data_IF_595460025136
#
_entry.id   IF_595460025136
#
_cell.length_a   1.000
_cell.length_b   1.000
_cell.length_c   1.000
_cell.angle_alpha   90.00
_cell.angle_beta   90.00
_cell.angle_gamma   90.00
#
_symmetry.space_group_name_H-M   'P 1'
#
loop_
_entity.id
_entity.type
_entity.pdbx_description
1 polymer ?
#
# COMPACT_ATOMS: atom_id res chain seq x y z
N UNK A 1 0.86 23.67 -3.84
CA UNK A 1 2.09 22.94 -3.61
C UNK A 1 2.98 23.65 -4.79
N UNK A 2 4.10 24.25 -4.81
CA UNK A 2 4.85 24.82 -5.74
C UNK A 2 5.34 23.42 -6.37
N UNK A 3 5.44 23.36 -7.72
CA UNK A 3 6.01 22.39 -8.72
C UNK A 3 7.18 22.32 -8.86
N UNK A 4 7.87 21.18 -7.75
CA UNK A 4 9.54 21.23 -8.08
C UNK A 4 9.46 20.32 -10.05
N UNK A 5 9.63 20.89 -10.66
CA UNK A 5 10.27 20.86 -12.13
C UNK A 5 11.53 20.24 -12.43
N UNK A 6 12.48 20.93 -11.33
CA UNK A 6 13.73 20.74 -11.72
C UNK A 6 14.63 20.35 -10.16
N UNK A 7 15.86 20.05 -10.64
CA UNK A 7 16.46 19.15 -9.45
C UNK A 7 16.68 20.91 -8.25
N UNK A 8 17.18 21.87 -8.65
CA UNK A 8 17.56 22.75 -8.08
C UNK A 8 16.55 23.60 -7.65
N UNK A 9 15.07 23.63 -8.07
CA UNK A 9 13.80 23.57 -7.09
C UNK A 9 13.51 22.99 -5.71
N UNK A 10 14.56 21.76 -5.89
CA UNK A 10 14.13 21.17 -3.98
C UNK A 10 15.41 22.05 -3.02
N UNK A 11 15.15 21.46 -1.51
CA UNK A 11 15.40 21.99 -0.38
C UNK A 11 15.84 21.29 0.75
N UNK A 12 16.61 21.37 1.60
CA UNK A 12 16.79 20.40 2.64
C UNK A 12 15.46 20.59 3.25
N UNK A 13 15.07 19.50 3.71
CA UNK A 13 13.94 19.81 4.68
C UNK A 13 12.30 19.81 4.07
N UNK A 14 12.85 19.97 2.57
CA UNK A 14 11.29 20.02 1.51
C UNK A 14 10.27 18.89 2.40
N UNK A 15 9.14 19.14 2.32
CA UNK A 15 8.30 17.47 2.89
C UNK A 15 6.96 17.47 1.73
N UNK A 16 6.74 16.46 0.87
CA UNK A 16 5.76 16.19 0.01
C UNK A 16 4.19 15.34 1.06
N UNK A 17 3.08 15.76 1.03
CA UNK A 17 1.96 14.96 1.48
C UNK A 17 1.37 14.46 0.13
N UNK A 18 1.49 12.69 -0.12
CA UNK A 18 0.44 12.16 -1.25
C UNK A 18 -0.92 12.40 -1.02
N UNK A 19 -1.81 12.53 -2.09
CA UNK A 19 -2.89 12.20 -1.83
C UNK A 19 -3.32 10.94 -0.58
N UNK A 20 -4.68 10.37 -0.04
CA UNK A 20 -5.02 9.45 0.77
C UNK A 20 -5.68 8.58 -0.52
N UNK A 21 -5.47 7.20 -0.19
CA UNK A 21 -6.14 6.15 -0.72
C UNK A 21 -6.78 5.01 -0.11
N UNK A 22 -7.73 5.20 -0.47
CA UNK A 22 -8.77 3.78 0.71
C UNK A 22 -8.53 2.84 -0.54
N UNK A 23 -8.27 2.00 0.37
CA UNK A 23 -8.39 0.44 0.02
C UNK A 23 -8.76 -0.73 0.59
N UNK A 24 -9.69 -0.79 -0.38
CA UNK A 24 -10.96 -1.95 -0.29
C UNK A 24 -10.70 -3.30 -0.14
N UNK A 25 -11.34 -4.22 0.40
CA UNK A 25 -10.87 -5.35 0.87
C UNK A 25 -11.01 -6.39 -0.74
N UNK A 26 -12.03 -5.93 -1.65
CA UNK A 26 -11.28 -5.97 -3.27
C UNK A 26 -10.28 -6.33 -3.56
N UNK A 27 -9.62 -4.66 -3.33
CA UNK A 27 -8.30 -4.53 -3.47
C UNK A 27 -7.45 -5.37 -2.70
N UNK A 28 -7.57 -5.55 -1.71
CA UNK A 28 -6.26 -6.66 -0.77
C UNK A 28 -6.75 -8.28 -1.57
N UNK A 29 -7.39 -8.32 -1.55
CA UNK A 29 -8.06 -9.53 -2.66
C UNK A 29 -6.95 -9.77 -4.28
N UNK A 30 -7.81 -8.98 -4.65
CA UNK A 30 -6.73 -8.86 -6.47
C UNK A 30 -5.50 -9.08 -6.45
N UNK A 31 -5.04 -7.89 -5.63
CA UNK A 31 -3.23 -7.94 -5.42
C UNK A 31 -2.58 -9.10 -4.87
N UNK A 32 -3.32 -9.37 -3.58
CA UNK A 32 -2.41 -10.32 -3.19
C UNK A 32 -2.64 -12.00 -4.19
N UNK A 33 -4.06 -12.05 -4.67
CA UNK A 33 -4.01 -13.38 -5.48
C UNK A 33 -3.00 -13.22 -6.78
N UNK A 34 -2.81 -12.03 -7.25
CA UNK A 34 -1.11 -12.28 -8.09
C UNK A 34 -0.33 -12.01 -7.70
N UNK A 35 -0.01 -11.34 -6.50
CA UNK A 35 1.25 -11.14 -5.95
C UNK A 35 1.92 -11.25 -5.31
N UNK A 36 1.05 -11.94 -4.18
CA UNK A 36 1.80 -12.10 -2.53
C UNK A 36 0.36 -13.16 -1.98
N UNK A 37 -0.26 -14.33 -2.56
CA UNK A 37 -0.90 -14.98 -1.87
C UNK A 37 -1.18 -15.34 -0.65
N UNK A 38 -0.65 -15.06 0.07
CA UNK A 38 -0.43 -15.60 1.45
C UNK A 38 -2.24 -15.62 2.07
N UNK A 39 -2.42 -16.16 3.48
CA UNK A 39 -3.57 -16.82 3.21
C UNK A 39 -4.54 -15.32 4.34
N UNK A 40 -3.51 -14.68 5.27
CA UNK A 40 -4.22 -13.42 5.78
C UNK A 40 -4.49 -12.18 4.78
N UNK A 41 -4.34 -12.24 3.27
CA UNK A 41 -4.55 -11.71 2.39
C UNK A 41 -5.59 -11.57 1.77
N UNK A 42 -6.21 -13.32 1.81
CA UNK A 42 -6.85 -13.41 0.33
C UNK A 42 -8.75 -13.86 1.53
N UNK A 43 -8.12 -14.56 2.54
CA UNK A 43 -9.38 -14.91 3.61
C UNK A 43 -9.27 -14.63 5.27
N UNK A 44 -10.46 -14.39 5.67
CA UNK A 44 -11.18 -13.47 7.04
C UNK A 44 -10.45 -14.71 8.15
N UNK A 45 -10.79 -16.43 7.85
CA UNK A 45 -10.95 -17.33 8.96
C UNK A 45 -9.30 -17.65 8.66
N UNK A 46 -9.03 -17.86 7.52
CA UNK A 46 -7.29 -18.64 7.51
C UNK A 46 -6.65 -16.66 8.40
N UNK A 47 -6.80 -15.80 7.84
CA UNK A 47 -5.76 -14.89 8.75
C UNK A 47 -6.03 -14.78 9.90
N UNK A 48 -7.34 -15.41 11.36
CA UNK A 48 -7.29 -15.64 12.54
C UNK A 48 -5.83 -16.23 13.26
N UNK A 49 -5.12 -17.31 12.00
CA UNK A 49 -4.48 -18.05 12.69
C UNK A 49 -3.27 -17.31 12.32
N UNK A 50 -2.52 -16.19 11.97
CA UNK A 50 -1.75 -15.73 11.85
C UNK A 50 -1.31 -14.23 12.65
N UNK A 51 -0.02 -13.49 12.28
CA UNK A 51 0.21 -12.61 12.84
C UNK A 51 -0.71 -11.40 13.72
N UNK A 52 -1.50 -11.06 12.36
CA UNK A 52 -2.31 -9.83 11.93
C UNK A 52 -3.93 -10.43 12.68
N UNK A 53 -4.27 -11.79 12.95
CA UNK A 53 -5.33 -12.09 13.64
C UNK A 53 -6.97 -11.41 12.81
N UNK A 54 -6.92 -11.07 11.73
CA UNK A 54 -7.71 -10.36 10.64
C UNK A 54 -6.89 -10.14 9.04
N UNK A 55 -7.60 -10.13 8.58
CA UNK A 55 -7.59 -9.55 6.92
C UNK A 55 -6.43 -8.28 6.58
N UNK A 56 -5.48 -8.33 6.25
CA UNK A 56 -4.34 -7.36 6.35
C UNK A 56 -4.08 -7.19 4.99
N UNK A 57 -3.87 -5.88 3.76
CA UNK A 57 -3.23 -5.60 2.93
C UNK A 57 -1.77 -6.21 2.77
N UNK A 58 -1.68 -6.86 1.71
CA UNK A 58 0.31 -7.29 1.50
C UNK A 58 0.92 -5.48 1.38
N UNK A 59 2.21 -5.84 2.13
CA UNK A 59 3.05 -5.19 2.17
C UNK A 59 3.17 -4.27 0.90
N UNK A 60 3.60 -5.78 0.04
CA UNK A 60 4.10 -5.19 -1.17
C UNK A 60 2.74 -4.30 -1.91
N UNK A 61 1.83 -4.09 -1.76
CA UNK A 61 0.17 -3.52 -2.20
C UNK A 61 0.21 -2.08 -1.74
N UNK A 62 0.59 -2.05 -0.13
CA UNK A 62 0.98 -0.75 0.28
C UNK A 62 2.43 0.18 -0.65
N UNK A 63 3.42 -0.46 -0.53
CA UNK A 63 4.75 -0.14 -0.94
C UNK A 63 4.21 0.26 -2.95
N UNK A 64 3.48 -0.39 -3.57
CA UNK A 64 3.12 -0.01 -4.70
C UNK A 64 2.39 1.12 -4.93
N UNK A 65 1.00 1.30 -4.19
CA UNK A 65 0.34 2.31 -3.61
C UNK A 65 1.27 3.59 -3.33
N UNK A 66 2.07 3.65 -2.65
CA UNK A 66 2.89 4.79 -2.08
C UNK A 66 4.30 4.79 -3.59
N UNK A 67 4.80 4.46 -4.00
CA UNK A 67 5.51 4.51 -5.29
C UNK A 67 4.48 4.86 -6.41
N UNK A 68 3.32 4.80 -6.72
CA UNK A 68 2.26 4.93 -7.14
C UNK A 68 2.76 4.09 -8.51
N UNK A 69 3.14 2.84 -8.45
CA UNK A 69 3.82 1.76 -9.41
C UNK A 69 2.54 0.97 -10.25
#
# INVERSE_FOLDING_TARGET
MAQVAWFDDLTVGMHFKSPEVVVSEADIKRFAAEFDPQPMHLDHEAAKDTLFKGLAASGWHTAAIAMNL
#
